data_IF_030290624124
#
_entry.id   IF_030290624124
#
_cell.length_a   1.000
_cell.length_b   1.000
_cell.length_c   1.000
_cell.angle_alpha   90.00
_cell.angle_beta   90.00
_cell.angle_gamma   90.00
#
_symmetry.space_group_name_H-M   'P 1'
#
loop_
_entity.id
_entity.type
_entity.pdbx_description
1 polymer ?
#
# COMPACT_ATOMS: atom_id res chain seq x y z
N UNK A 1 19.60 -7.74 -24.17
CA UNK A 1 19.94 -9.05 -23.11
C UNK A 1 20.20 -8.56 -21.57
N UNK A 2 19.51 -8.44 -20.54
CA UNK A 2 17.63 -8.76 -20.24
C UNK A 2 17.49 -8.10 -19.69
N UNK A 3 16.12 -7.20 -19.72
CA UNK A 3 15.33 -6.35 -18.50
C UNK A 3 14.19 -7.44 -17.85
N UNK A 4 14.57 -7.70 -17.07
CA UNK A 4 13.53 -8.52 -16.41
C UNK A 4 11.88 -7.68 -15.74
N UNK A 5 10.94 -7.62 -16.88
CA UNK A 5 9.94 -7.04 -16.53
C UNK A 5 9.01 -7.95 -15.71
N UNK A 6 8.90 -7.54 -14.19
CA UNK A 6 8.25 -7.98 -13.07
C UNK A 6 7.16 -7.61 -13.09
N UNK A 7 6.14 -7.86 -13.82
CA UNK A 7 4.94 -7.83 -13.92
C UNK A 7 4.45 -8.66 -12.73
N UNK A 8 3.87 -8.76 -11.54
CA UNK A 8 3.96 -8.93 -10.52
C UNK A 8 2.21 -8.34 -10.78
N UNK A 9 1.44 -8.83 -11.72
CA UNK A 9 -0.22 -8.51 -11.71
C UNK A 9 -0.81 -9.57 -10.57
N UNK A 10 -0.78 -8.95 -9.49
CA UNK A 10 -2.09 -9.87 -8.24
C UNK A 10 -3.29 -9.80 -9.35
N UNK A 11 -3.82 -11.43 -9.78
CA UNK A 11 -4.55 -11.57 -10.18
C UNK A 11 -5.13 -12.46 -8.57
N UNK A 12 -6.40 -11.18 -8.13
CA UNK A 12 -7.32 -11.87 -7.10
C UNK A 12 -8.45 -12.28 -7.70
N UNK A 13 -9.13 -13.59 -7.78
CA UNK A 13 -9.86 -14.15 -7.33
C UNK A 13 -11.21 -13.83 -6.66
N UNK A 14 -12.44 -13.30 -7.02
CA UNK A 14 -13.56 -12.94 -6.10
C UNK A 14 -14.16 -13.72 -5.73
N UNK A 15 -14.38 -14.31 -4.39
CA UNK A 15 -15.94 -14.96 -3.71
C UNK A 15 -16.18 -14.48 -2.93
N UNK A 16 -17.58 -14.96 -3.33
CA UNK A 16 -18.44 -13.95 -2.44
C UNK A 16 -19.03 -14.12 -1.49
N UNK A 17 -19.46 -13.89 -0.53
CA UNK A 17 -19.63 -13.71 0.97
C UNK A 17 -20.81 -12.49 1.63
N UNK A 18 -22.25 -12.62 1.80
CA UNK A 18 -22.62 -11.87 2.01
C UNK A 18 -23.05 -11.34 3.73
N UNK A 19 -23.35 -10.43 3.56
CA UNK A 19 -23.31 -9.87 5.34
C UNK A 19 -24.16 -8.58 5.15
N UNK A 20 -25.31 -8.43 5.79
CA UNK A 20 -26.71 -7.50 5.30
C UNK A 20 -26.24 -6.34 5.36
N UNK A 21 -26.97 -5.32 4.59
CA UNK A 21 -26.95 -3.68 4.60
C UNK A 21 -27.87 -2.54 5.89
N UNK A 22 -27.64 -1.70 5.67
CA UNK A 22 -27.59 -0.36 5.89
C UNK A 22 -26.85 0.96 5.34
N UNK A 23 -27.64 1.08 3.97
CA UNK A 23 -27.67 2.55 3.61
C UNK A 23 -26.41 3.56 4.14
N UNK A 24 -26.04 3.49 3.30
CA UNK A 24 -24.87 4.89 2.62
C UNK A 24 -24.10 4.19 1.66
N UNK A 25 -24.48 3.70 0.19
CA UNK A 25 -23.56 2.75 -0.51
C UNK A 25 -22.43 3.73 -1.22
N UNK A 26 -21.91 4.73 -0.95
CA UNK A 26 -20.37 5.44 -0.98
C UNK A 26 -19.95 4.14 -2.15
N UNK A 27 -20.70 3.76 -3.59
CA UNK A 27 -19.81 2.81 -4.37
C UNK A 27 -18.52 3.60 -5.15
N UNK A 28 -17.39 3.45 -4.51
CA UNK A 28 -16.22 4.44 -4.27
C UNK A 28 -15.57 3.05 -5.89
N UNK A 29 -16.12 3.19 -7.05
CA UNK A 29 -15.85 2.90 -8.08
C UNK A 29 -14.47 3.14 -8.19
N UNK A 30 -12.81 2.40 -8.08
CA UNK A 30 -12.28 3.23 -8.55
C UNK A 30 -11.69 2.91 -9.56
N UNK A 31 -11.80 3.92 -10.74
CA UNK A 31 -12.15 3.94 -12.32
C UNK A 31 -10.55 3.49 -12.98
N UNK A 32 -10.38 2.15 -13.15
CA UNK A 32 -9.83 1.98 -13.82
C UNK A 32 -7.99 1.81 -13.49
N UNK A 33 -7.32 0.43 -12.97
CA UNK A 33 -6.17 0.32 -13.35
C UNK A 33 -4.97 1.55 -12.93
N UNK A 34 -4.40 1.58 -11.77
CA UNK A 34 -3.71 2.61 -11.41
C UNK A 34 -2.30 2.17 -11.68
N UNK A 35 -1.52 2.47 -12.85
CA UNK A 35 -0.18 1.92 -13.19
C UNK A 35 0.75 3.09 -12.48
N UNK A 36 1.18 2.03 -11.42
CA UNK A 36 2.76 2.85 -10.81
C UNK A 36 3.93 2.34 -11.48
N UNK A 37 4.97 3.16 -11.51
CA UNK A 37 6.13 3.03 -11.66
C UNK A 37 7.06 3.04 -10.28
N UNK A 38 7.56 2.38 -9.84
CA UNK A 38 8.87 2.15 -8.83
C UNK A 38 10.38 2.35 -9.30
N UNK A 39 10.83 2.68 -8.81
CA UNK A 39 12.61 2.83 -9.11
C UNK A 39 13.21 3.78 -7.67
N UNK A 40 14.32 2.56 -7.22
CA UNK A 40 14.91 2.74 -6.22
C UNK A 40 16.58 2.88 -6.35
N UNK A 41 17.46 3.67 -6.00
CA UNK A 41 18.77 4.03 -6.29
C UNK A 41 19.64 4.49 -4.78
N UNK A 42 20.50 3.43 -4.72
CA UNK A 42 21.34 3.44 -3.19
C UNK A 42 22.29 4.84 -3.51
N UNK A 43 22.72 5.13 -5.03
CA UNK A 43 23.28 5.99 -5.44
C UNK A 43 24.78 5.86 -4.75
N UNK A 44 25.78 6.88 -4.28
CA UNK A 44 27.13 6.45 -3.60
C UNK A 44 26.93 5.81 -1.73
N UNK A 45 25.58 5.74 -1.52
CA UNK A 45 26.03 5.49 0.13
C UNK A 45 26.33 4.08 0.27
N UNK A 46 26.92 3.51 1.35
CA UNK A 46 27.43 2.29 1.16
C UNK A 46 26.16 1.02 1.81
N UNK A 47 24.79 1.64 2.07
CA UNK A 47 23.71 0.94 2.70
C UNK A 47 22.16 1.55 1.97
N UNK A 48 21.80 0.45 1.14
CA UNK A 48 20.41 1.02 0.62
C UNK A 48 19.33 0.72 2.03
N UNK A 49 19.09 2.16 2.45
CA UNK A 49 17.90 2.31 3.69
C UNK A 49 16.57 2.61 3.22
N UNK A 50 16.51 3.36 2.31
CA UNK A 50 15.00 3.67 1.43
C UNK A 50 14.11 1.87 1.45
N UNK A 51 12.88 1.99 1.84
CA UNK A 51 11.98 1.28 1.20
C UNK A 51 10.84 1.67 0.62
N UNK A 52 10.25 0.47 -0.07
CA UNK A 52 8.59 1.40 -0.63
C UNK A 52 7.50 0.30 -0.65
N UNK A 53 6.59 1.11 -0.43
CA UNK A 53 5.01 0.07 -0.75
C UNK A 53 4.47 0.41 -1.72
N UNK A 54 3.56 -0.52 -2.87
CA UNK A 54 2.84 -0.44 -3.66
C UNK A 54 1.71 -1.69 -2.95
N UNK A 55 0.55 -1.31 -2.43
CA UNK A 55 -0.23 -1.83 -1.94
C UNK A 55 -1.54 -1.16 -2.66
N UNK A 56 -2.64 -2.59 -3.19
CA UNK A 56 -3.54 -1.94 -3.85
C UNK A 56 -4.28 -2.90 -3.59
N UNK A 57 -5.92 -2.48 -3.40
CA UNK A 57 -7.38 -3.60 -3.20
C UNK A 57 -7.99 -3.32 -4.00
N UNK A 58 -9.26 -4.03 -4.34
CA UNK A 58 -10.35 -3.56 -5.06
C UNK A 58 -11.01 -2.53 -4.83
N UNK A 59 -10.62 -1.95 -3.61
CA UNK A 59 -11.24 -0.76 -3.08
C UNK A 59 -10.71 0.48 -2.90
N UNK A 60 -9.26 0.37 -2.82
CA UNK A 60 -8.30 1.16 -2.22
C UNK A 60 -6.65 0.96 -2.71
N UNK A 61 -6.15 2.04 -2.41
CA UNK A 61 -4.57 1.63 -2.70
C UNK A 61 -3.70 2.42 -1.84
N UNK A 62 -2.49 2.65 -1.55
CA UNK A 62 -1.63 2.54 -0.52
C UNK A 62 -0.49 2.72 -1.19
N UNK A 63 0.35 3.97 -1.06
CA UNK A 63 1.46 4.26 -1.79
C UNK A 63 2.74 5.28 -0.89
N UNK A 64 3.70 4.63 -0.90
CA UNK A 64 4.32 5.24 0.57
C UNK A 64 5.90 4.71 0.17
N UNK A 65 6.79 5.72 0.63
CA UNK A 65 8.71 5.87 0.59
C UNK A 65 8.95 6.09 1.87
N UNK A 66 9.78 5.18 2.35
CA UNK A 66 10.36 5.14 3.98
C UNK A 66 11.98 5.30 3.42
N UNK A 67 12.02 6.58 4.37
CA UNK A 67 13.57 6.78 3.96
C UNK A 67 14.65 6.03 5.49
N UNK A 68 15.27 5.32 5.49
CA UNK A 68 15.75 5.26 6.21
C UNK A 68 17.38 5.50 7.12
N UNK A 69 17.05 5.46 8.39
CA UNK A 69 18.40 5.74 8.76
C UNK A 69 18.78 5.41 9.89
N UNK A 70 20.15 5.05 10.35
CA UNK A 70 20.48 4.19 11.42
C UNK A 70 20.75 2.85 11.18
N UNK A 71 20.35 2.71 10.33
CA UNK A 71 19.75 1.17 9.76
C UNK A 71 18.40 0.85 8.70
N UNK A 72 18.44 -0.36 8.27
CA UNK A 72 17.12 -0.44 7.24
C UNK A 72 16.02 -0.76 8.10
N UNK A 73 16.21 -1.01 9.61
CA UNK A 73 15.16 -2.04 10.09
C UNK A 73 13.77 -1.08 10.52
N UNK A 74 13.85 0.02 10.94
CA UNK A 74 12.55 0.82 10.82
C UNK A 74 11.83 0.82 10.05
N UNK A 75 12.25 1.23 8.72
CA UNK A 75 12.24 1.36 7.47
C UNK A 75 11.17 0.22 6.95
N UNK A 76 12.10 -0.74 7.11
CA UNK A 76 11.38 -2.62 6.92
C UNK A 76 9.86 -2.62 7.56
N UNK A 77 10.05 -2.24 8.65
CA UNK A 77 8.85 -2.36 9.48
C UNK A 77 7.79 -1.70 9.16
N UNK A 78 8.42 -0.55 8.71
CA UNK A 78 6.95 0.68 8.39
C UNK A 78 6.27 0.23 6.99
N UNK A 79 7.13 -0.68 6.03
CA UNK A 79 6.95 -0.75 5.10
C UNK A 79 6.39 -2.28 5.27
N UNK A 80 6.36 -2.87 6.39
CA UNK A 80 5.54 -4.32 6.23
C UNK A 80 4.65 -4.00 7.26
N UNK A 81 4.43 -3.07 7.66
CA UNK A 81 3.19 -3.06 8.92
C UNK A 81 2.21 -1.90 8.77
N UNK A 82 2.54 -0.81 8.22
CA UNK A 82 2.54 0.68 8.35
C UNK A 82 0.70 0.63 7.25
N UNK A 83 1.31 0.12 6.57
CA UNK A 83 -0.14 0.16 5.32
C UNK A 83 -1.61 -1.04 6.12
N UNK A 84 -0.89 -2.22 6.81
CA UNK A 84 -1.83 -2.95 7.57
C UNK A 84 -3.02 -2.35 8.80
N UNK A 85 -1.84 -1.25 9.42
CA UNK A 85 -3.23 -0.46 10.08
C UNK A 85 -3.84 0.52 9.57
N UNK A 86 -3.43 1.36 8.66
CA UNK A 86 -4.09 2.18 7.94
C UNK A 86 -5.29 1.53 7.07
N UNK A 87 -5.07 0.98 6.41
CA UNK A 87 -6.05 0.64 5.56
C UNK A 87 -6.97 -0.65 6.48
N UNK A 88 -6.52 -1.10 7.77
CA UNK A 88 -7.89 -1.94 8.78
C UNK A 88 -8.40 -0.39 9.45
N UNK A 89 -8.26 0.84 9.42
CA UNK A 89 -8.82 1.90 10.33
C UNK A 89 -9.88 2.18 9.00
N UNK A 90 -9.21 2.37 7.76
CA UNK A 90 -10.48 2.98 6.94
C UNK A 90 -11.04 1.45 6.52
N UNK A 91 -10.96 0.34 6.30
CA UNK A 91 -11.97 -0.71 6.41
C UNK A 91 -12.89 -0.46 7.80
N UNK A 92 -12.47 0.10 9.00
CA UNK A 92 -13.89 0.63 10.19
C UNK A 92 -14.17 2.05 9.70
N UNK A 93 -13.97 2.75 8.78
CA UNK A 93 -15.02 3.80 8.57
C UNK A 93 -13.88 5.12 8.93
N UNK A 94 -13.03 5.30 9.02
CA UNK A 94 -12.15 6.14 9.71
C UNK A 94 -11.96 6.83 8.09
N UNK A 95 -11.77 8.35 8.22
CA UNK A 95 -11.37 8.65 7.15
C UNK A 95 -10.28 8.73 7.06
N UNK A 96 -9.61 9.19 5.85
CA UNK A 96 -7.67 8.77 5.12
C UNK A 96 -7.17 9.69 6.59
N UNK A 97 -7.37 11.10 6.88
CA UNK A 97 -6.90 11.82 8.08
C UNK A 97 -6.50 11.00 9.10
N UNK A 98 -8.03 11.02 9.52
CA UNK A 98 -7.57 9.95 10.96
C UNK A 98 -7.26 8.58 10.75
N UNK A 99 -7.06 7.89 10.10
CA UNK A 99 -6.51 6.39 9.88
C UNK A 99 -4.80 6.79 9.85
N UNK A 100 -4.09 7.94 9.24
CA UNK A 100 -3.14 8.05 9.15
C UNK A 100 -2.87 8.81 10.37
N UNK A 101 -3.30 9.58 11.44
CA UNK A 101 -3.16 9.69 12.47
C UNK A 101 -3.13 8.35 13.54
N UNK A 102 -3.67 7.63 13.58
CA UNK A 102 -3.72 6.35 14.32
C UNK A 102 -2.51 5.22 13.81
N UNK A 103 -2.35 5.04 13.05
CA UNK A 103 -1.34 3.94 11.98
C UNK A 103 0.02 4.22 12.49
N UNK A 104 0.23 5.83 12.62
CA UNK A 104 1.48 5.82 12.89
C UNK A 104 1.43 6.13 14.78
#
# INVERSE_FOLDING_TARGET
>A
ADSVMATDLCRVKSESSDCSESDASLRFVCPKTCTVGVYTDRGGCPFMEDAHLVHATERDAFFCVYDGHGGSAAAHHCRDQLHLHILSSLGCGATPAEALVDGF
#
